data_IF_153723046908
#
_entry.id   IF_153723046908
#
_cell.length_a   1.000
_cell.length_b   1.000
_cell.length_c   1.000
_cell.angle_alpha   90.00
_cell.angle_beta   90.00
_cell.angle_gamma   90.00
#
_symmetry.space_group_name_H-M   'P 1'
#
loop_
_entity.id
_entity.type
_entity.pdbx_description
1 polymer ?
#
# COMPACT_ATOMS: atom_id res chain seq x y z
N UNK A 1 -8.04 7.40 13.87
CA UNK A 1 -7.60 5.91 13.88
C UNK A 1 -6.62 5.48 15.19
N UNK A 2 -6.89 3.83 15.37
CA UNK A 2 -6.05 3.41 16.25
C UNK A 2 -4.71 3.73 15.83
N UNK A 3 -3.39 4.24 16.71
CA UNK A 3 -2.21 4.29 16.38
C UNK A 3 -1.39 3.23 15.41
N UNK A 4 -1.01 3.34 14.81
CA UNK A 4 -0.20 2.33 13.98
C UNK A 4 0.95 2.00 14.64
N UNK A 5 1.34 0.95 15.11
CA UNK A 5 2.33 0.01 16.21
C UNK A 5 3.76 0.43 14.92
N UNK A 6 4.61 0.99 15.54
CA UNK A 6 5.77 1.03 14.41
C UNK A 6 6.81 -0.74 14.66
N UNK A 7 7.03 -1.16 13.61
CA UNK A 7 7.72 -2.52 13.52
C UNK A 7 8.63 -2.29 12.38
N UNK A 8 9.73 -3.26 13.00
CA UNK A 8 11.24 -3.34 12.15
C UNK A 8 11.04 -5.42 11.84
N UNK A 9 11.20 -4.97 10.20
CA UNK A 9 11.12 -5.81 9.96
C UNK A 9 11.93 -6.43 9.23
N UNK A 10 13.02 -7.32 9.20
CA UNK A 10 14.10 -8.13 8.58
C UNK A 10 13.82 -8.26 6.89
N UNK A 11 14.67 -8.09 6.01
CA UNK A 11 14.44 -8.88 4.45
C UNK A 11 16.10 -9.62 3.96
N UNK A 12 15.65 -10.18 3.20
CA UNK A 12 16.44 -10.87 2.15
C UNK A 12 16.02 -10.82 0.80
N UNK A 13 16.99 -10.76 -0.58
CA UNK A 13 16.27 -10.62 -1.35
C UNK A 13 16.95 -12.51 -2.01
N UNK A 14 16.35 -13.22 -2.76
CA UNK A 14 15.75 -14.53 -3.02
C UNK A 14 16.72 -14.89 -3.98
N UNK A 15 17.17 -13.68 -5.00
CA UNK A 15 18.40 -14.52 -5.79
C UNK A 15 18.97 -13.04 -6.30
N UNK A 16 19.91 -13.12 -7.54
CA UNK A 16 20.45 -11.80 -8.28
C UNK A 16 19.99 -11.57 -9.38
N UNK A 17 18.66 -12.28 -10.03
CA UNK A 17 17.68 -11.54 -11.11
C UNK A 17 16.79 -10.67 -10.21
N UNK A 18 16.49 -10.98 -9.23
CA UNK A 18 15.91 -9.65 -7.96
C UNK A 18 16.18 -8.78 -7.83
N UNK A 19 17.93 -8.76 -7.27
CA UNK A 19 18.64 -7.35 -6.90
C UNK A 19 18.84 -6.94 -8.70
N UNK A 20 19.17 -7.60 -9.58
CA UNK A 20 19.42 -6.59 -10.65
C UNK A 20 18.38 -5.89 -10.95
N UNK A 21 16.90 -6.88 -11.17
CA UNK A 21 15.84 -6.05 -11.57
C UNK A 21 15.64 -5.19 -10.94
N UNK A 22 15.84 -4.89 -9.41
CA UNK A 22 15.36 -4.44 -8.71
C UNK A 22 16.46 -2.71 -9.31
N UNK A 23 17.92 -2.74 -9.07
CA UNK A 23 18.88 -2.09 -9.63
C UNK A 23 18.21 -1.26 -10.79
N UNK A 24 18.16 -1.88 -11.94
CA UNK A 24 17.61 -1.61 -13.14
C UNK A 24 16.43 -0.82 -13.15
N UNK A 25 15.56 -1.09 -12.44
CA UNK A 25 14.31 0.00 -12.20
C UNK A 25 14.74 1.38 -10.82
N UNK A 26 15.56 1.17 -10.61
CA UNK A 26 15.33 2.33 -10.02
C UNK A 26 17.22 3.37 -10.27
N UNK A 27 18.06 3.15 -11.23
CA UNK A 27 18.80 3.29 -11.75
C UNK A 27 18.81 3.27 -12.61
N UNK A 28 18.22 2.52 -13.76
CA UNK A 28 18.32 2.14 -15.03
C UNK A 28 19.22 1.23 -15.62
N UNK A 29 18.98 0.66 -16.59
CA UNK A 29 20.18 -0.71 -17.26
C UNK A 29 21.40 0.15 -17.54
N UNK A 30 21.46 1.04 -17.91
CA UNK A 30 22.97 2.04 -18.00
C UNK A 30 23.83 1.86 -16.84
N UNK A 31 23.31 2.17 -15.63
CA UNK A 31 23.80 2.11 -14.32
C UNK A 31 24.33 0.68 -13.57
N UNK A 32 23.42 -0.36 -13.97
CA UNK A 32 23.33 -1.58 -14.25
C UNK A 32 25.10 -2.32 -14.48
N UNK A 33 24.68 -1.83 -15.85
CA UNK A 33 25.83 -2.74 -16.67
C UNK A 33 27.46 -2.22 -15.92
N UNK A 34 27.41 -1.38 -15.50
CA UNK A 34 28.54 -0.87 -14.46
C UNK A 34 29.06 -1.55 -13.71
N UNK A 35 28.07 -2.76 -13.11
CA UNK A 35 28.39 -3.05 -11.59
C UNK A 35 28.60 -4.90 -12.16
N UNK A 36 29.60 -5.69 -10.89
CA UNK A 36 29.74 -6.49 -11.42
C UNK A 36 28.89 -7.54 -10.01
N UNK A 37 28.69 -8.56 -10.10
CA UNK A 37 27.86 -9.55 -9.59
C UNK A 37 27.72 -9.04 -8.31
N UNK A 38 28.81 -8.95 -7.57
CA UNK A 38 29.01 -9.04 -5.86
C UNK A 38 28.65 -7.70 -5.61
N UNK A 39 28.78 -6.88 -6.29
CA UNK A 39 28.33 -4.95 -5.92
C UNK A 39 27.23 -4.99 -6.05
N UNK A 40 26.36 -5.53 -7.05
CA UNK A 40 24.99 -5.63 -7.20
C UNK A 40 24.26 -6.02 -6.00
N UNK A 41 24.65 -7.03 -5.26
CA UNK A 41 24.23 -7.30 -4.08
C UNK A 41 24.24 -5.98 -3.26
N UNK A 42 25.54 -5.60 -2.69
CA UNK A 42 25.62 -3.95 -1.74
C UNK A 42 24.86 -3.04 -2.30
N UNK A 43 24.93 -3.23 -3.56
CA UNK A 43 24.12 -1.73 -4.15
C UNK A 43 22.03 -2.05 -3.98
N UNK A 44 22.05 -2.97 -4.48
CA UNK A 44 20.44 -3.39 -3.67
C UNK A 44 19.92 -3.05 -2.62
N UNK A 45 20.91 -3.24 -1.34
CA UNK A 45 20.65 -3.78 0.40
C UNK A 45 21.02 -1.73 0.55
N UNK A 46 21.31 -1.10 -0.01
CA UNK A 46 22.10 0.49 0.04
C UNK A 46 20.69 1.01 -0.54
N UNK A 47 20.67 0.94 -1.73
CA UNK A 47 19.41 1.43 -2.38
C UNK A 47 17.81 1.31 -1.54
N UNK A 48 18.13 -0.20 -1.09
CA UNK A 48 16.01 -0.47 -0.19
C UNK A 48 16.55 0.03 1.31
N UNK A 49 18.01 0.37 1.54
CA UNK A 49 17.95 0.95 3.09
C UNK A 49 17.54 2.51 3.21
N UNK A 50 18.10 3.26 1.70
CA UNK A 50 17.78 4.79 1.43
C UNK A 50 15.86 4.15 1.29
N UNK A 51 15.21 3.94 0.50
CA UNK A 51 13.74 4.04 0.42
C UNK A 51 13.19 3.72 1.61
N UNK A 52 13.41 2.12 2.40
CA UNK A 52 12.73 2.17 3.43
C UNK A 52 13.63 1.41 4.54
N UNK A 53 14.96 1.77 4.71
CA UNK A 53 15.30 1.57 5.88
C UNK A 53 15.78 2.39 7.16
N UNK A 54 15.52 3.50 6.63
CA UNK A 54 16.14 4.93 7.18
C UNK A 54 15.03 5.26 8.53
N UNK A 55 13.50 5.21 8.21
CA UNK A 55 12.35 5.60 9.11
C UNK A 55 11.59 4.55 8.55
N UNK A 56 10.91 4.75 9.85
CA UNK A 56 9.43 3.86 9.92
C UNK A 56 8.65 4.42 8.97
N UNK A 57 7.94 3.40 7.00
CA UNK A 57 7.12 4.06 6.40
C UNK A 57 6.29 3.15 6.56
N UNK A 58 4.95 3.64 6.04
CA UNK A 58 3.61 3.13 5.78
C UNK A 58 3.75 2.42 4.75
N UNK A 59 3.42 1.30 4.71
CA UNK A 59 3.54 -0.13 3.71
C UNK A 59 1.48 -0.09 3.57
N UNK A 60 1.37 -0.91 2.71
CA UNK A 60 0.04 -1.17 2.31
C UNK A 60 0.24 -2.88 2.23
N UNK A 61 0.45 -3.88 3.15
CA UNK A 61 0.27 -5.25 3.25
C UNK A 61 -0.79 -6.22 2.48
N UNK A 62 -0.86 -7.02 1.37
CA UNK A 62 -1.60 -7.29 0.82
C UNK A 62 -1.48 -9.00 1.16
N UNK A 63 -2.38 -9.83 1.45
CA UNK A 63 -2.15 -11.41 1.46
C UNK A 63 -2.60 -11.79 -0.11
N UNK A 64 -1.73 -12.17 -0.58
CA UNK A 64 -1.66 -13.10 -2.10
C UNK A 64 -1.80 -14.37 -2.31
N UNK A 65 -1.12 -15.66 -1.88
CA UNK A 65 -1.38 -16.81 -2.32
C UNK A 65 -0.37 -17.58 -1.00
N UNK A 66 -1.10 -19.01 -0.96
CA UNK A 66 -0.18 -19.78 -0.09
C UNK A 66 1.25 -19.98 -1.02
N UNK A 67 2.44 -20.38 -0.71
CA UNK A 67 3.14 -20.39 -1.72
C UNK A 67 3.39 -22.51 -1.64
N UNK A 68 2.86 -22.82 -3.15
CA UNK A 68 2.49 -23.85 -3.55
C UNK A 68 3.97 -24.99 -3.34
N UNK A 69 5.19 -24.47 -3.33
CA UNK A 69 6.54 -24.98 -3.16
C UNK A 69 6.31 -25.50 -1.40
N UNK A 70 6.14 -24.51 -0.38
CA UNK A 70 6.41 -24.15 0.98
C UNK A 70 4.91 -24.10 1.57
N UNK A 71 4.16 -25.18 1.78
CA UNK A 71 3.27 -24.74 2.56
C UNK A 71 2.56 -23.68 4.01
N UNK A 72 3.99 -23.75 4.48
CA UNK A 72 4.51 -22.97 5.76
C UNK A 72 4.68 -21.74 5.53
N UNK A 73 4.90 -21.42 4.39
CA UNK A 73 4.80 -20.03 3.68
C UNK A 73 3.51 -19.60 2.97
N UNK A 74 3.53 -18.06 3.05
CA UNK A 74 2.59 -17.12 2.41
C UNK A 74 3.20 -16.28 1.47
N UNK A 75 2.41 -15.89 -0.10
CA UNK A 75 3.03 -14.87 -0.33
C UNK A 75 2.58 -13.37 -0.30
N UNK A 76 3.06 -12.48 0.08
CA UNK A 76 2.67 -11.07 0.81
C UNK A 76 3.03 -10.24 -0.23
N UNK A 77 2.19 -9.03 -1.13
CA UNK A 77 3.10 -8.18 -1.99
C UNK A 77 2.87 -6.95 -0.42
N UNK A 78 3.97 -6.14 -0.34
CA UNK A 78 4.12 -4.88 0.45
C UNK A 78 4.23 -3.61 -0.64
N UNK A 79 3.61 -2.69 -0.42
CA UNK A 79 3.58 -1.55 -1.57
C UNK A 79 3.52 0.07 -0.48
N UNK A 80 4.79 0.45 -0.31
CA UNK A 80 5.04 1.69 -0.39
C UNK A 80 3.68 2.97 -0.54
N UNK A 81 3.36 3.35 0.68
CA UNK A 81 2.22 4.11 0.97
C UNK A 81 2.42 5.90 0.28
N UNK A 82 1.42 6.08 -0.63
CA UNK A 82 1.91 7.39 -1.33
C UNK A 82 0.20 8.40 -1.12
N UNK A 83 -0.63 8.34 0.20
CA UNK A 83 -1.73 9.09 0.34
C UNK A 83 -1.64 9.25 1.57
N UNK A 84 -0.38 9.02 2.02
CA UNK A 84 -0.92 9.32 3.83
C UNK A 84 -0.03 11.17 3.56
N UNK A 85 -1.23 11.48 4.88
CA UNK A 85 -0.92 13.10 4.80
C UNK A 85 0.70 13.67 5.44
N UNK A 86 1.24 13.12 6.07
CA UNK A 86 2.60 13.35 6.75
C UNK A 86 3.85 12.49 6.32
N UNK A 87 3.26 11.74 4.95
CA UNK A 87 4.76 11.11 4.38
C UNK A 87 5.29 11.55 3.00
N UNK A 88 6.55 11.87 3.14
CA UNK A 88 7.38 12.59 1.87
C UNK A 88 7.90 10.70 1.35
N UNK A 89 7.50 10.45 0.52
CA UNK A 89 8.50 9.36 -0.45
C UNK A 89 9.93 9.71 -0.62
N UNK A 90 10.51 8.86 -0.32
CA UNK A 90 11.89 9.03 -0.58
C UNK A 90 12.56 9.32 -2.03
N UNK A 91 13.74 10.12 -1.73
CA UNK A 91 14.21 11.00 -2.96
C UNK A 91 13.92 10.54 -4.28
N UNK A 92 14.50 8.99 -4.42
CA UNK A 92 14.78 8.12 -5.42
C UNK A 92 13.10 7.76 -5.91
N UNK A 93 12.48 8.00 -4.94
CA UNK A 93 10.93 7.32 -5.56
C UNK A 93 10.53 8.52 -6.29
N UNK A 94 10.53 9.76 -5.82
CA UNK A 94 9.69 10.47 -6.27
C UNK A 94 10.35 11.03 -7.29
N UNK A 95 11.93 11.35 -7.59
CA UNK A 95 12.44 11.48 -9.13
C UNK A 95 12.23 10.65 -10.24
N UNK A 96 11.63 9.07 -9.82
CA UNK A 96 10.92 7.89 -10.49
C UNK A 96 9.96 8.24 -11.18
N UNK A 97 8.68 9.04 -10.63
CA UNK A 97 7.05 9.36 -10.63
C UNK A 97 7.19 8.12 -10.47
N UNK A 98 7.40 6.93 -9.02
CA UNK A 98 6.89 5.80 -8.75
C UNK A 98 6.68 5.45 -7.13
N UNK A 99 6.33 4.27 -6.92
CA UNK A 99 6.41 3.75 -5.34
C UNK A 99 7.21 2.69 -5.45
N UNK A 100 7.47 1.99 -4.13
CA UNK A 100 8.13 0.61 -4.22
C UNK A 100 6.74 -0.34 -3.68
N UNK A 101 7.40 -1.76 -4.97
CA UNK A 101 6.79 -2.57 -4.69
C UNK A 101 7.55 -4.04 -4.19
N UNK A 102 7.16 -4.52 -3.67
CA UNK A 102 7.69 -6.48 -2.91
C UNK A 102 7.14 -6.90 -2.64
N UNK A 103 7.70 -8.34 -3.40
CA UNK A 103 6.64 -9.12 -3.59
C UNK A 103 7.39 -10.49 -2.60
N UNK A 104 6.90 -11.05 -1.49
CA UNK A 104 8.27 -11.62 -0.37
C UNK A 104 7.21 -12.88 0.18
N UNK A 105 7.99 -13.98 0.30
CA UNK A 105 7.30 -14.86 1.35
C UNK A 105 7.84 -14.93 2.82
N UNK A 106 6.64 -15.33 3.48
CA UNK A 106 6.63 -14.98 4.71
C UNK A 106 6.63 -16.51 5.49
N UNK A 107 7.83 -16.66 6.49
CA UNK A 107 6.86 -18.13 7.20
C UNK A 107 5.97 -17.88 8.21
N UNK A 108 4.74 -18.10 7.81
CA UNK A 108 3.45 -18.05 8.88
C UNK A 108 3.38 -18.04 10.63
N UNK A 109 4.25 -19.61 10.29
CA UNK A 109 4.30 -20.23 11.83
C UNK A 109 5.30 -19.51 12.66
N UNK A 110 6.44 -18.73 12.55
CA UNK A 110 7.30 -18.13 13.40
C UNK A 110 7.69 -16.74 13.08
N UNK A 111 7.12 -16.40 11.57
CA UNK A 111 7.72 -15.02 10.68
C UNK A 111 9.71 -15.25 10.80
N UNK A 112 10.40 -16.32 10.79
CA UNK A 112 11.85 -16.19 10.98
C UNK A 112 12.06 -16.16 9.59
N UNK A 113 13.21 -15.30 9.72
CA UNK A 113 13.63 -15.33 8.45
C UNK A 113 13.11 -13.68 7.43
N UNK A 114 12.00 -13.19 8.27
CA UNK A 114 11.25 -11.99 7.75
C UNK A 114 11.26 -12.24 6.04
N UNK A 115 11.66 -11.57 5.60
CA UNK A 115 10.49 -10.94 4.18
C UNK A 115 11.77 -11.84 3.00
N UNK A 116 11.47 -12.88 2.74
CA UNK A 116 12.52 -13.36 1.26
C UNK A 116 11.72 -12.60 0.33
N UNK A 117 12.07 -11.72 -0.82
CA UNK A 117 11.83 -10.96 -1.45
C UNK A 117 12.19 -12.09 -2.88
N UNK A 118 10.81 -12.20 -3.23
CA UNK A 118 10.97 -12.31 -4.44
C UNK A 118 10.91 -11.78 -5.70
N UNK A 119 10.23 -10.44 -5.76
CA UNK A 119 10.46 -9.71 -6.10
C UNK A 119 10.65 -8.12 -5.83
N UNK A 120 11.21 -7.12 -6.40
CA UNK A 120 11.65 -5.84 -5.60
C UNK A 120 11.40 -4.74 -6.79
N UNK A 121 10.73 -3.51 -7.05
CA UNK A 121 10.40 -3.08 -8.03
C UNK A 121 9.80 -1.71 -7.80
N UNK A 122 9.63 -1.43 -8.64
CA UNK A 122 8.92 0.35 -8.70
C UNK A 122 7.80 0.06 -9.40
N UNK A 123 6.04 0.91 -8.97
CA UNK A 123 5.27 0.81 -9.74
C UNK A 123 4.59 2.01 -9.69
N UNK A 124 3.71 2.29 -10.63
CA UNK A 124 2.84 3.79 -10.83
C UNK A 124 2.60 3.80 -8.88
N UNK A 125 2.19 5.77 -8.70
CA UNK A 125 2.31 5.65 -7.53
C UNK A 125 0.49 5.74 -7.44
N UNK A 126 -0.71 5.51 -7.93
CA UNK A 126 -1.64 5.06 -7.42
C UNK A 126 -1.65 3.75 -7.23
N UNK A 127 -0.85 3.24 -7.02
CA UNK A 127 -0.89 1.26 -6.70
C UNK A 127 -0.64 1.71 -5.28
N UNK A 128 0.14 2.65 -4.34
CA UNK A 128 0.34 2.98 -3.47
C UNK A 128 -0.56 3.43 -2.53
N UNK A 129 -1.85 3.85 -3.25
CA UNK A 129 -3.22 3.93 -2.53
C UNK A 129 -3.75 3.53 -2.09
N UNK A 130 -4.78 3.23 -0.58
CA UNK A 130 -5.24 2.45 -0.06
C UNK A 130 -6.70 2.30 -0.55
N UNK A 131 -6.99 0.55 -0.24
CA UNK A 131 -7.94 0.10 -0.88
C UNK A 131 -8.23 -0.75 0.13
N UNK A 132 -10.13 -1.44 -0.47
CA UNK A 132 -10.57 -2.35 1.15
C UNK A 132 -9.56 -3.48 1.11
N UNK A 133 -8.39 -3.93 0.39
CA UNK A 133 -7.91 -5.18 0.67
C UNK A 133 -6.48 -4.96 0.97
N UNK A 134 -5.96 -3.75 1.77
CA UNK A 134 -4.56 -3.51 2.46
C UNK A 134 -4.84 -3.18 3.44
N UNK A 135 -3.82 -3.82 4.78
CA UNK A 135 -3.54 -3.81 5.55
C UNK A 135 -2.56 -3.06 6.01
N UNK A 136 -3.17 -1.23 6.77
CA UNK A 136 -1.24 -0.85 6.91
C UNK A 136 -0.87 -0.94 8.15
N UNK A 137 0.21 -1.04 7.56
CA UNK A 137 1.71 -1.25 8.51
C UNK A 137 2.66 -0.48 8.39
N UNK A 138 3.24 0.30 9.73
CA UNK A 138 3.88 1.29 9.73
C UNK A 138 5.31 0.44 10.21
N UNK A 139 6.20 0.38 9.11
CA UNK A 139 7.40 -0.41 8.91
C UNK A 139 8.67 -0.11 8.60
N UNK A 140 9.96 -0.47 9.22
CA UNK A 140 10.88 -0.34 8.38
C UNK A 140 11.70 -1.42 8.30
N UNK A 141 11.96 -1.31 7.51
CA UNK A 141 12.78 -2.61 6.38
C UNK A 141 14.46 -2.61 6.64
N UNK A 142 14.68 -3.86 7.56
CA UNK A 142 15.93 -4.01 7.99
C UNK A 142 17.07 -5.15 7.04
N UNK A 143 18.18 -4.95 6.37
CA UNK A 143 18.94 -5.48 5.75
C UNK A 143 19.52 -6.97 6.56
N UNK A 144 19.31 -8.10 6.29
CA UNK A 144 19.82 -8.86 7.40
C UNK A 144 18.20 -9.85 7.80
N UNK A 145 18.03 -11.20 7.50
CA UNK A 145 16.91 -11.77 7.91
C UNK A 145 16.47 -11.50 9.87
N UNK A 146 17.58 -11.12 10.66
CA UNK A 146 17.50 -11.57 12.02
C UNK A 146 16.36 -10.66 12.47
N UNK A 147 15.71 -10.05 11.74
CA UNK A 147 14.51 -9.15 12.35
C UNK A 147 13.18 -10.27 12.14
N UNK A 148 12.17 -11.30 12.64
CA UNK A 148 11.52 -11.91 12.20
C UNK A 148 10.28 -11.25 12.44
N UNK A 149 9.56 -11.58 11.69
CA UNK A 149 8.11 -10.83 11.62
C UNK A 149 7.23 -10.70 12.62
N UNK A 150 7.14 -10.10 13.40
CA UNK A 150 6.08 -10.60 15.04
C UNK A 150 4.57 -11.63 14.35
N UNK A 151 4.85 -12.53 15.91
CA UNK A 151 3.59 -12.93 15.31
C UNK A 151 1.70 -12.74 15.06
N UNK A 152 1.85 -11.80 16.00
CA UNK A 152 0.63 -10.64 15.63
C UNK A 152 0.71 -10.07 14.05
N UNK A 153 1.44 -9.63 13.88
CA UNK A 153 1.62 -9.12 12.64
C UNK A 153 1.16 -10.17 11.60
N UNK A 154 1.89 -10.97 11.63
CA UNK A 154 1.22 -12.43 10.42
C UNK A 154 -0.08 -12.73 10.84
N UNK A 155 -0.64 -13.23 11.89
CA UNK A 155 -1.89 -13.00 12.25
C UNK A 155 -2.61 -12.14 12.16
N UNK A 156 -2.83 -10.55 11.78
CA UNK A 156 -3.25 -9.40 11.38
C UNK A 156 -3.37 -9.79 9.90
N UNK A 157 -2.38 -9.80 9.16
CA UNK A 157 -1.99 -10.48 7.82
C UNK A 157 -3.26 -11.43 7.32
N UNK A 158 -2.70 -12.68 8.12
CA UNK A 158 -3.62 -13.78 8.04
C UNK A 158 -5.48 -13.61 8.49
N UNK A 159 -6.09 -12.59 8.89
CA UNK A 159 -7.55 -11.96 9.02
C UNK A 159 -7.76 -11.34 7.34
N UNK A 160 -6.88 -10.99 6.64
CA UNK A 160 -7.47 -10.95 5.26
C UNK A 160 -7.82 -11.89 4.10
N UNK A 161 -8.44 -11.92 3.31
CA UNK A 161 -8.31 -12.88 2.85
C UNK A 161 -7.56 -13.20 1.49
N UNK A 162 -7.18 -13.82 0.88
CA UNK A 162 -6.25 -14.16 -0.60
C UNK A 162 -6.76 -13.23 -1.41
N UNK A 163 -5.83 -12.49 -1.97
CA UNK A 163 -6.02 -11.26 -3.55
C UNK A 163 -6.85 -11.66 -4.31
N UNK A 164 -6.26 -13.17 -4.47
CA UNK A 164 -7.24 -13.92 -5.60
C UNK A 164 -8.42 -14.83 -5.19
N UNK A 165 -8.95 -14.59 -4.01
CA UNK A 165 -9.91 -14.36 -3.04
C UNK A 165 -11.04 -13.30 -3.61
N UNK A 166 -10.62 -12.05 -4.02
CA UNK A 166 -10.95 -11.27 -4.75
C UNK A 166 -12.37 -11.28 -6.06
N UNK A 167 -13.73 -11.35 -5.06
CA UNK A 167 -14.92 -11.40 -5.75
C UNK A 167 -15.02 -9.71 -6.80
N UNK A 168 -13.92 -9.93 -7.60
CA UNK A 168 -14.38 -8.82 -8.86
C UNK A 168 -15.48 -8.92 -8.79
N UNK A 169 -16.11 -7.61 -8.73
CA UNK A 169 -17.73 -7.97 -9.05
C UNK A 169 -18.17 -8.17 -10.28
N UNK A 170 -18.71 -9.31 -10.76
CA UNK A 170 -18.98 -9.48 -12.48
C UNK A 170 -19.80 -8.13 -12.97
N UNK A 171 -19.63 -8.38 -14.60
CA UNK A 171 -20.52 -7.02 -14.59
C UNK A 171 -22.03 -6.60 -14.42
N UNK A 172 -23.09 -8.40 -13.62
CA UNK A 172 -23.97 -8.21 -13.54
C UNK A 172 -24.26 -7.96 -11.99
N UNK A 173 -23.37 -7.83 -10.89
CA UNK A 173 -23.12 -7.47 -9.54
C UNK A 173 -22.79 -5.92 -10.14
N UNK A 174 -21.77 -5.33 -10.66
CA UNK A 174 -21.84 -3.87 -11.10
C UNK A 174 -23.10 -3.21 -11.51
N UNK A 175 -23.97 -4.50 -12.01
CA UNK A 175 -25.14 -3.53 -12.70
C UNK A 175 -26.42 -3.70 -11.23
N UNK A 176 -25.94 -4.41 -10.64
CA UNK A 176 -26.99 -4.50 -9.22
C UNK A 176 -26.29 -3.23 -8.56
N UNK A 177 -24.86 -2.98 -7.91
CA UNK A 177 -24.24 -1.93 -7.55
C UNK A 177 -24.96 -0.72 -8.10
N UNK A 178 -24.72 -0.04 -8.99
CA UNK A 178 -25.27 0.94 -9.99
C UNK A 178 -26.65 1.27 -9.81
N UNK A 179 -27.90 0.43 -9.60
CA UNK A 179 -29.27 0.37 -9.41
C UNK A 179 -29.79 1.15 -8.24
N UNK A 180 -28.73 0.38 -6.78
CA UNK A 180 -28.64 0.52 -5.09
C UNK A 180 -28.43 1.74 -5.39
N UNK A 181 -26.86 2.52 -6.23
CA UNK A 181 -26.75 3.58 -5.91
C UNK A 181 -27.34 4.86 -6.58
N UNK A 182 -28.15 4.17 -7.26
CA UNK A 182 -29.18 5.43 -8.09
C UNK A 182 -30.28 5.51 -7.36
N UNK A 183 -31.17 4.46 -6.28
CA UNK A 183 -31.57 4.74 -5.86
C UNK A 183 -31.67 5.37 -4.53
N UNK A 184 -30.65 5.11 -3.73
CA UNK A 184 -29.95 5.45 -2.38
C UNK A 184 -29.33 7.13 -3.24
N UNK A 185 -29.05 7.62 -4.18
CA UNK A 185 -29.26 8.93 -4.60
C UNK A 185 -30.90 9.45 -4.53
N UNK A 186 -31.74 8.98 -5.16
CA UNK A 186 -32.92 9.25 -5.24
C UNK A 186 -33.45 9.85 -3.78
N UNK A 187 -33.27 8.67 -3.40
CA UNK A 187 -33.75 8.86 -1.69
C UNK A 187 -32.98 10.28 -1.17
N UNK A 188 -31.90 10.16 -0.82
CA UNK A 188 -30.78 11.35 -0.50
C UNK A 188 -31.65 12.86 -1.14
N UNK A 189 -31.75 12.98 -2.78
CA UNK A 189 -32.32 14.07 -3.47
C UNK A 189 -33.81 14.14 -2.73
N UNK A 190 -34.72 13.10 -2.28
CA UNK A 190 -35.78 13.01 -1.76
C UNK A 190 -36.52 13.80 -0.59
N UNK A 191 -35.50 13.43 -0.01
CA UNK A 191 -34.85 13.90 1.64
C UNK A 191 -34.37 15.56 1.63
N UNK A 192 -34.12 15.56 0.89
CA UNK A 192 -33.48 17.39 0.74
C UNK A 192 -34.34 18.00 0.96
N UNK A 193 -34.51 18.54 1.74
CA UNK A 193 -36.00 19.83 2.08
C UNK A 193 -35.56 21.17 1.34
N UNK A 194 -35.58 21.38 -0.15
CA UNK A 194 -35.48 22.39 -0.66
C UNK A 194 -36.74 23.49 -0.66
N UNK A 195 -35.92 24.59 0.62
CA UNK A 195 -37.32 25.09 0.65
C UNK A 195 -36.35 26.68 -0.23
N UNK A 196 -37.42 27.22 -1.22
CA UNK A 196 -37.33 28.41 -1.87
C UNK A 196 -36.89 29.37 -0.81
N UNK A 197 -36.29 30.43 -0.98
CA UNK A 197 -35.93 31.54 -0.37
C UNK A 197 -35.76 32.92 -1.34
N UNK A 198 -35.89 33.60 -0.64
CA UNK A 198 -35.76 35.22 -1.84
C UNK A 198 -34.82 35.90 -1.33
N UNK A 199 -34.32 35.98 -0.02
CA UNK A 199 -32.75 36.35 0.35
C UNK A 199 -32.20 35.67 1.59
N UNK A 200 -30.36 35.54 1.24
CA UNK A 200 -29.73 35.11 2.16
C UNK A 200 -28.91 36.00 2.68
N UNK A 201 -28.46 35.81 3.92
CA UNK A 201 -26.69 36.59 4.53
C UNK A 201 -26.03 36.17 4.61
N UNK A 202 -25.90 35.12 3.38
CA UNK A 202 -24.43 33.90 3.39
C UNK A 202 -23.68 35.12 2.53
N UNK A 203 -22.49 35.58 3.57
CA UNK A 203 -21.20 36.25 3.16
C UNK A 203 -20.06 35.85 4.03
N UNK A 204 -18.80 35.66 3.31
CA UNK A 204 -17.54 35.15 4.45
C UNK A 204 -17.10 36.08 5.62
N UNK A 205 -17.37 35.84 6.50
CA UNK A 205 -17.70 36.22 7.98
C UNK A 205 -18.88 36.35 8.96
N UNK A 206 -20.07 35.98 8.37
CA UNK A 206 -21.33 36.12 9.30
C UNK A 206 -21.47 34.98 10.14
N UNK A 207 -20.92 34.93 11.75
CA UNK A 207 -21.29 33.39 12.70
C UNK A 207 -22.70 32.65 12.66
N UNK A 208 -23.82 33.34 11.76
CA UNK A 208 -24.94 33.17 11.74
C UNK A 208 -25.95 33.22 10.05
N UNK A 209 -25.87 32.18 9.77
CA UNK A 209 -26.43 32.30 8.19
C UNK A 209 -27.94 32.65 8.30
N UNK A 210 -29.27 33.33 7.81
CA UNK A 210 -30.66 33.55 7.68
C UNK A 210 -30.91 33.63 6.58
N UNK A 211 -31.73 32.52 6.08
CA UNK A 211 -32.93 32.50 4.84
C UNK A 211 -34.13 33.23 5.31
N UNK A 212 -34.47 33.93 4.67
CA UNK A 212 -35.68 34.77 3.94
C UNK A 212 -36.82 33.38 3.11
N UNK A 213 -37.17 32.81 3.73
CA UNK A 213 -38.40 31.60 3.23
C UNK A 213 -39.28 32.70 2.43
N UNK A 214 -39.43 32.08 1.29
CA UNK A 214 -40.75 32.04 0.09
C UNK A 214 -42.01 31.90 0.75
N UNK A 215 -43.44 31.88 1.00
CA UNK A 215 -44.19 31.83 1.59
C UNK A 215 -45.51 30.97 0.19
#
# INVERSE_FOLDING_TARGET
MPSLVAEDWGYKFSGDRTINKFIGQVEGDAALAKYCDWECRDRAELLMSEIAGKSHSLFYVRRQKVNERFSEEEIWELILATDGDYFELPELLQKADRTLRLLATVRIEDGIGGLKLLDAGLVAIPRGRKDGYVLPMQLRLLPKSRSPIPAKSIARVQQMPFWDDRHIPSTEQLKVWHTFLNVEKRIAEARQFCVPFRAHNYAWGFKIVTFEIDR
#
